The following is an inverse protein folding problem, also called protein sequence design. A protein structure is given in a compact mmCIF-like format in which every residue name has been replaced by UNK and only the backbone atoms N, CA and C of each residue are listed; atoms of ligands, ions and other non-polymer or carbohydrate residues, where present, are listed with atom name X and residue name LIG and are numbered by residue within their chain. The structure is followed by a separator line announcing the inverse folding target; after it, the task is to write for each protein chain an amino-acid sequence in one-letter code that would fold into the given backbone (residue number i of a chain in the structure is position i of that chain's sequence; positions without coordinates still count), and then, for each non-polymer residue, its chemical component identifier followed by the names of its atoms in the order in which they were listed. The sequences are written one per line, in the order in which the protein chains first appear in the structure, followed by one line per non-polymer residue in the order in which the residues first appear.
data_IF_307465989502
#
_entry.id   IF_307465989502
#
_cell.length_a   1.000
_cell.length_b   1.000
_cell.length_c   1.000
_cell.angle_alpha   90.00
_cell.angle_beta   90.00
_cell.angle_gamma   90.00
#
_symmetry.space_group_name_H-M   'P 1'
#
loop_
_entity.id
_entity.type
_entity.pdbx_description
1 polymer ?
#
# COMPACT_ATOMS: atom_id res chain seq x y z
N UNK A 1 4.10 16.00 70.18
CA UNK A 1 3.29 15.97 69.30
C UNK A 1 3.85 15.83 67.92
N UNK A 2 4.90 15.91 67.86
CA UNK A 2 5.44 16.26 66.42
C UNK A 2 6.10 14.86 65.85
N UNK A 3 6.50 14.10 66.21
CA UNK A 3 7.14 12.86 66.22
C UNK A 3 6.28 11.24 65.70
N UNK A 4 4.77 11.82 65.95
CA UNK A 4 3.81 10.32 65.15
C UNK A 4 3.28 11.08 64.02
N UNK A 5 3.64 12.51 63.65
CA UNK A 5 2.65 12.78 62.37
C UNK A 5 3.94 12.27 61.05
N UNK A 6 5.25 11.97 61.01
CA UNK A 6 5.77 11.45 60.10
C UNK A 6 6.44 9.75 59.50
N UNK A 7 5.59 8.91 60.80
CA UNK A 7 5.71 7.88 60.72
C UNK A 7 4.55 7.87 59.86
N UNK A 8 3.04 8.14 60.27
CA UNK A 8 2.17 7.89 58.96
C UNK A 8 2.43 8.42 57.49
N UNK A 9 3.31 9.13 57.38
CA UNK A 9 3.57 9.36 55.94
C UNK A 9 4.44 8.48 55.21
N UNK A 10 5.11 8.02 56.05
CA UNK A 10 6.51 6.72 55.31
C UNK A 10 5.65 5.81 54.76
N UNK A 11 4.57 5.64 55.42
CA UNK A 11 3.95 4.08 55.09
C UNK A 11 2.96 4.12 53.97
N UNK A 12 2.28 5.12 53.59
CA UNK A 12 1.66 5.12 52.21
C UNK A 12 2.51 5.66 50.82
N UNK A 13 3.76 5.72 51.03
CA UNK A 13 4.52 6.25 49.89
C UNK A 13 5.57 4.69 49.51
N UNK A 14 4.94 3.53 50.17
CA UNK A 14 6.14 2.32 49.92
C UNK A 14 5.11 1.24 49.46
N UNK A 15 4.24 1.14 49.35
CA UNK A 15 3.08 0.05 48.60
C UNK A 15 2.52 0.16 47.23
N UNK A 16 2.47 1.30 46.79
CA UNK A 16 2.46 1.42 45.01
C UNK A 16 2.70 1.11 44.29
N UNK A 17 4.30 1.57 44.61
CA UNK A 17 5.00 1.00 43.41
C UNK A 17 5.90 -0.50 43.43
N UNK A 18 5.89 -0.86 44.61
CA UNK A 18 5.97 -2.63 44.99
C UNK A 18 5.30 -3.49 43.83
N UNK A 19 3.93 -3.32 44.38
CA UNK A 19 2.91 -4.20 43.52
C UNK A 19 2.72 -4.41 42.19
N UNK A 20 2.95 -3.56 41.27
CA UNK A 20 2.96 -2.70 39.98
C UNK A 20 4.22 -3.29 39.58
N UNK A 21 5.38 -3.70 40.20
CA UNK A 21 6.72 -4.34 39.71
C UNK A 21 6.76 -5.78 39.50
N UNK A 22 6.29 -6.14 40.64
CA UNK A 22 6.27 -7.37 40.82
C UNK A 22 5.09 -8.27 39.70
N UNK A 23 3.91 -7.46 39.60
CA UNK A 23 2.88 -8.45 38.57
C UNK A 23 3.63 -7.82 37.32
N UNK A 24 4.38 -7.36 36.80
CA UNK A 24 5.14 -7.20 35.64
C UNK A 24 6.36 -8.11 35.60
N UNK A 25 6.76 -8.96 36.29
CA UNK A 25 7.72 -10.24 36.74
C UNK A 25 7.08 -11.18 36.45
N UNK A 26 5.74 -11.49 37.12
CA UNK A 26 4.87 -12.79 37.48
C UNK A 26 4.42 -13.26 36.19
N UNK A 27 4.10 -12.41 35.28
CA UNK A 27 3.61 -12.76 33.74
C UNK A 27 4.74 -13.22 33.20
N UNK A 28 6.00 -12.29 33.09
CA UNK A 28 6.92 -12.96 32.57
C UNK A 28 7.54 -14.63 32.81
N UNK A 29 7.12 -14.84 34.11
CA UNK A 29 7.50 -16.19 34.81
C UNK A 29 6.26 -17.55 34.26
N UNK A 30 5.11 -16.94 34.12
CA UNK A 30 3.85 -18.16 33.64
C UNK A 30 4.10 -18.67 32.12
N UNK A 31 5.03 -17.62 31.62
CA UNK A 31 5.13 -18.26 29.80
C UNK A 31 6.20 -19.53 29.86
N UNK A 32 6.09 -20.83 29.40
CA UNK A 32 7.25 -21.26 29.45
C UNK A 32 7.92 -20.77 27.80
N UNK A 33 9.20 -20.20 27.88
CA UNK A 33 9.57 -20.00 27.30
C UNK A 33 9.91 -21.18 25.67
N UNK A 34 9.50 -22.46 25.99
CA UNK A 34 9.91 -23.50 25.04
C UNK A 34 8.26 -23.04 23.79
N UNK A 35 7.09 -22.38 25.05
CA UNK A 35 6.02 -22.51 24.11
C UNK A 35 5.69 -21.02 22.93
N UNK A 36 6.45 -20.27 23.31
CA UNK A 36 6.71 -19.24 22.47
C UNK A 36 7.40 -19.02 21.12
N UNK A 37 8.48 -19.95 21.06
CA UNK A 37 9.13 -20.06 20.20
C UNK A 37 8.59 -21.43 19.32
N UNK A 38 7.26 -22.15 19.74
CA UNK A 38 7.03 -23.08 19.08
C UNK A 38 5.50 -22.91 18.52
N UNK A 39 5.07 -21.70 19.27
CA UNK A 39 4.11 -20.42 18.39
C UNK A 39 4.34 -20.04 17.10
N UNK A 40 5.89 -19.11 17.33
CA UNK A 40 6.13 -18.19 16.26
C UNK A 40 6.91 -19.01 15.03
N UNK A 41 7.38 -20.57 16.01
CA UNK A 41 7.91 -21.64 14.14
C UNK A 41 6.61 -22.06 13.63
N UNK A 42 5.06 -22.17 14.30
CA UNK A 42 4.06 -22.97 13.81
C UNK A 42 2.81 -21.65 12.84
N UNK A 43 3.49 -20.25 13.06
CA UNK A 43 3.05 -19.19 12.21
C UNK A 43 3.67 -19.11 11.14
N UNK A 44 4.92 -19.33 10.88
CA UNK A 44 6.07 -18.97 9.60
C UNK A 44 5.29 -20.57 8.81
N UNK A 45 4.71 -21.45 9.22
CA UNK A 45 4.42 -22.59 7.95
C UNK A 45 3.43 -22.26 6.91
N UNK A 46 2.16 -20.68 7.25
CA UNK A 46 1.03 -20.48 6.11
C UNK A 46 1.41 -19.42 5.38
N UNK A 47 1.71 -19.40 3.84
CA UNK A 47 1.75 -18.58 3.68
C UNK A 47 0.63 -16.79 3.44
N UNK A 48 -0.44 -17.82 3.79
CA UNK A 48 -1.59 -17.00 3.82
C UNK A 48 -2.55 -17.14 5.30
N UNK A 49 -3.28 -16.38 6.27
CA UNK A 49 -3.67 -16.83 7.35
C UNK A 49 -5.58 -16.38 6.52
N UNK A 50 -6.66 -17.17 7.45
CA UNK A 50 -7.95 -16.79 6.73
C UNK A 50 -8.32 -15.45 7.39
N UNK A 51 -7.54 -14.85 8.16
CA UNK A 51 -7.82 -13.44 8.16
C UNK A 51 -7.03 -11.99 7.17
N UNK A 52 -5.72 -12.46 7.05
CA UNK A 52 -5.02 -12.15 5.34
C UNK A 52 -5.70 -12.49 4.28
N UNK A 53 -6.92 -13.35 4.05
CA UNK A 53 -7.20 -13.97 2.87
C UNK A 53 -8.77 -12.16 2.69
N UNK A 54 -9.36 -12.87 3.98
CA UNK A 54 -10.35 -11.91 4.63
C UNK A 54 -9.85 -10.19 3.93
N UNK A 55 -8.95 -10.13 4.67
CA UNK A 55 -8.35 -8.48 4.66
C UNK A 55 -8.36 -7.86 3.29
N UNK A 56 -7.28 -8.60 2.58
CA UNK A 56 -6.86 -8.79 0.93
C UNK A 56 -7.98 -8.62 0.65
N UNK A 57 -8.91 -9.18 0.13
CA UNK A 57 -10.30 -9.82 -0.18
C UNK A 57 -11.25 -8.12 0.07
N UNK A 58 -11.27 -7.86 1.19
CA UNK A 58 -11.88 -6.70 1.10
C UNK A 58 -10.79 -5.28 0.67
N UNK A 59 -10.17 -5.56 0.50
CA UNK A 59 -9.28 -4.33 0.15
C UNK A 59 -9.00 -4.16 -1.08
N UNK A 60 -9.16 -5.73 -1.81
CA UNK A 60 -9.32 -5.70 -3.31
C UNK A 60 -10.64 -4.77 -4.25
N UNK A 61 -11.80 -4.99 -3.33
CA UNK A 61 -13.31 -4.88 -3.66
C UNK A 61 -13.05 -2.87 -3.48
N UNK A 62 -12.22 -2.60 -2.30
CA UNK A 62 -12.22 -1.19 -2.26
C UNK A 62 -11.48 -0.80 -3.42
N UNK A 63 -9.91 -1.37 -3.71
CA UNK A 63 -9.39 -0.71 -4.79
C UNK A 63 -10.08 -0.92 -6.41
N UNK A 64 -10.79 -1.64 -6.21
CA UNK A 64 -11.93 -1.69 -7.48
C UNK A 64 -12.72 -1.02 -7.85
N UNK A 65 -13.24 -0.25 -6.48
CA UNK A 65 -14.23 0.90 -6.39
C UNK A 65 -13.54 2.21 -6.85
N UNK A 66 -12.23 2.13 -6.17
CA UNK A 66 -11.43 3.24 -6.66
C UNK A 66 -11.08 3.30 -7.84
N UNK A 67 -10.98 2.36 -8.54
CA UNK A 67 -10.91 1.75 -10.44
C UNK A 67 -12.04 2.48 -10.64
N UNK A 68 -13.30 2.28 -10.45
CA UNK A 68 -14.47 2.42 -10.94
C UNK A 68 -14.84 3.80 -10.78
N UNK A 69 -14.43 4.23 -9.73
CA UNK A 69 -14.50 5.93 -9.68
C UNK A 69 -13.97 7.18 -10.08
N UNK A 70 -12.40 6.48 -10.83
CA UNK A 70 -11.52 7.29 -11.13
C UNK A 70 -12.53 7.15 -13.01
N UNK A 71 -13.07 6.28 -13.50
CA UNK A 71 -13.70 6.64 -14.71
C UNK A 71 -14.35 7.76 -14.93
N UNK A 72 -14.56 8.46 -13.72
CA UNK A 72 -16.25 9.93 -14.08
C UNK A 72 -14.82 10.68 -14.09
N UNK A 73 -13.38 10.66 -14.10
CA UNK A 73 -12.46 11.99 -14.58
C UNK A 73 -12.08 11.61 -16.31
N UNK A 74 -13.03 10.61 -17.33
CA UNK A 74 -12.82 10.03 -18.67
C UNK A 74 -13.52 11.32 -19.35
N UNK A 75 -13.95 12.43 -18.64
CA UNK A 75 -14.26 13.40 -19.62
C UNK A 75 -13.71 14.76 -19.18
N UNK A 76 -12.60 14.62 -18.34
CA UNK A 76 -11.74 16.29 -17.78
C UNK A 76 -12.17 16.74 -16.86
N UNK A 77 -13.51 16.30 -16.54
CA UNK A 77 -14.35 16.97 -15.22
C UNK A 77 -13.94 16.72 -14.19
N UNK A 78 -12.98 17.61 -13.35
CA UNK A 78 -12.81 17.47 -11.74
C UNK A 78 -13.60 17.49 -11.22
N UNK A 79 -14.31 16.37 -10.07
CA UNK A 79 -15.76 16.31 -9.17
C UNK A 79 -16.03 15.59 -8.81
N UNK A 80 -17.72 15.38 -8.00
CA UNK A 80 -17.72 14.46 -7.76
C UNK A 80 -18.40 13.20 -8.21
N UNK A 81 -17.51 12.44 -9.47
CA UNK A 81 -17.53 12.00 -10.00
C UNK A 81 -18.21 10.60 -10.27
N UNK A 82 -18.87 9.94 -9.01
CA UNK A 82 -19.95 8.57 -9.12
C UNK A 82 -21.01 8.50 -9.47
N UNK A 83 -21.93 9.63 -10.24
CA UNK A 83 -22.58 9.03 -11.12
C UNK A 83 -21.75 9.16 -12.44
N UNK A 84 -21.15 10.47 -12.79
CA UNK A 84 -20.79 10.06 -14.39
C UNK A 84 -19.71 8.70 -14.01
N UNK A 85 -18.78 8.21 -13.22
CA UNK A 85 -18.34 6.88 -13.08
C UNK A 85 -18.99 5.92 -13.32
N UNK A 86 -20.21 5.77 -12.91
CA UNK A 86 -20.92 4.98 -12.95
C UNK A 86 -21.87 4.62 -14.50
N UNK A 87 -22.19 5.72 -15.30
CA UNK A 87 -22.66 5.75 -16.30
C UNK A 87 -21.22 5.57 -17.11
N UNK A 88 -20.24 5.88 -17.67
CA UNK A 88 -18.92 5.94 -18.03
C UNK A 88 -18.51 4.27 -17.89
N UNK A 89 -18.80 3.77 -16.69
CA UNK A 89 -18.56 2.03 -16.63
C UNK A 89 -19.59 1.66 -17.20
N UNK A 90 -20.65 1.93 -17.53
CA UNK A 90 -22.22 0.78 -18.00
C UNK A 90 -21.94 0.78 -19.15
N UNK A 91 -21.37 2.40 -19.82
CA UNK A 91 -21.86 2.85 -21.29
C UNK A 91 -20.47 1.88 -22.04
N UNK A 92 -19.38 1.57 -21.82
CA UNK A 92 -18.12 1.16 -22.07
C UNK A 92 -18.40 -0.47 -21.70
N UNK A 93 -18.87 -0.74 -20.84
CA UNK A 93 -19.52 -2.55 -20.78
C UNK A 93 -20.46 -2.43 -22.18
N UNK A 94 -21.39 -1.83 -22.11
CA UNK A 94 -22.58 -2.20 -23.52
C UNK A 94 -21.55 -1.78 -24.81
N UNK A 95 -20.49 -1.31 -24.86
CA UNK A 95 -19.67 -0.93 -25.60
C UNK A 95 -18.83 -2.36 -26.76
N UNK A 96 -18.03 -1.80 -27.65
CA UNK A 96 -17.49 -2.31 -28.28
C UNK A 96 -15.98 -2.89 -27.08
N UNK A 97 -15.91 -1.33 -25.92
CA UNK A 97 -14.45 -1.10 -25.95
C UNK A 97 -14.80 -1.50 -24.32
N UNK A 98 -15.58 -2.86 -24.25
CA UNK A 98 -16.48 -3.33 -22.51
C UNK A 98 -14.19 -3.73 -21.93
N UNK A 99 -13.25 -4.09 -22.50
CA UNK A 99 -12.65 -4.66 -21.48
C UNK A 99 -11.90 -3.30 -21.00
N UNK A 100 -12.03 -1.76 -21.27
CA UNK A 100 -11.75 -0.60 -20.55
C UNK A 100 -11.94 -0.98 -19.44
N UNK A 101 -13.04 -0.95 -18.93
CA UNK A 101 -13.28 -0.36 -17.68
C UNK A 101 -12.73 -2.05 -17.03
N UNK A 102 -12.73 -3.07 -17.06
CA UNK A 102 -12.19 -4.36 -16.68
C UNK A 102 -10.53 -4.10 -16.37
N UNK A 103 -9.85 -3.73 -17.89
CA UNK A 103 -8.48 -3.42 -18.07
C UNK A 103 -8.19 -2.43 -16.34
N UNK A 104 -9.26 -1.55 -16.55
CA UNK A 104 -8.98 -0.23 -15.57
C UNK A 104 -8.82 -0.86 -14.32
N UNK A 105 -9.91 -1.98 -13.81
CA UNK A 105 -10.01 -2.71 -12.35
C UNK A 105 -8.62 -3.41 -12.29
N UNK A 106 -8.11 -4.33 -13.26
CA UNK A 106 -7.09 -4.95 -13.16
C UNK A 106 -5.84 -4.55 -13.19
N UNK A 107 -6.20 -3.27 -13.37
CA UNK A 107 -4.50 -2.39 -13.21
C UNK A 107 -4.19 -2.05 -11.99
N UNK A 108 -5.47 -1.80 -11.83
CA UNK A 108 -5.49 -1.27 -10.09
C UNK A 108 -5.39 -2.19 -9.10
N UNK A 109 -6.05 -3.18 -9.00
CA UNK A 109 -5.74 -4.61 -8.57
C UNK A 109 -4.42 -5.36 -8.47
N UNK A 110 -3.33 -5.53 -9.54
CA UNK A 110 -2.19 -5.77 -9.97
C UNK A 110 -1.76 -4.91 -9.16
N UNK A 111 -2.06 -3.41 -9.34
CA UNK A 111 -0.90 -2.66 -8.71
C UNK A 111 -0.42 -2.72 -6.89
N UNK A 112 -1.48 -2.83 -6.34
CA UNK A 112 -2.08 -2.44 -5.20
C UNK A 112 -1.49 -3.91 -4.51
N UNK A 113 -2.00 -5.05 -5.04
CA UNK A 113 -1.60 -6.32 -4.69
C UNK A 113 -0.12 -6.67 -5.11
N UNK A 114 0.44 -6.24 -6.08
CA UNK A 114 1.52 -6.47 -6.43
C UNK A 114 2.65 -5.61 -5.22
N UNK A 115 2.33 -4.77 -4.90
CA UNK A 115 3.01 -3.52 -3.45
C UNK A 115 2.66 -4.79 -2.75
N UNK A 116 1.86 -4.79 -2.09
CA UNK A 116 1.83 -5.66 -0.77
C UNK A 116 2.45 -7.06 -0.77
N UNK A 117 2.61 -7.67 -2.11
CA UNK A 117 2.79 -9.41 -2.08
C UNK A 117 4.22 -9.06 -2.29
N UNK A 118 5.05 -7.70 -2.86
CA UNK A 118 5.90 -7.73 -2.49
C UNK A 118 6.93 -7.50 -1.44
N UNK A 119 6.16 -6.65 -0.56
CA UNK A 119 6.77 -6.74 0.89
C UNK A 119 6.41 -7.59 1.82
N UNK A 120 5.58 -9.03 1.40
CA UNK A 120 5.19 -9.61 2.20
C UNK A 120 6.31 -10.72 1.60
N UNK A 121 6.53 -10.92 0.60
CA UNK A 121 7.08 -12.26 0.15
C UNK A 121 9.11 -11.78 0.47
N UNK A 122 9.18 -10.88 0.35
CA UNK A 122 10.70 -10.06 0.66
C UNK A 122 10.83 -9.99 2.04
N UNK A 123 9.56 -9.94 2.88
CA UNK A 123 9.99 -10.51 4.46
C UNK A 123 9.85 -11.36 4.77
N UNK A 124 9.36 -12.43 3.86
CA UNK A 124 9.47 -13.72 4.34
C UNK A 124 10.77 -14.74 3.97
N UNK A 125 11.38 -14.12 2.65
CA UNK A 125 12.68 -14.34 2.10
C UNK A 125 13.49 -14.19 3.25
N UNK A 126 13.87 -13.06 4.04
CA UNK A 126 14.71 -12.98 5.29
C UNK A 126 14.20 -13.69 6.70
N UNK A 127 12.96 -14.58 6.35
CA UNK A 127 12.50 -15.18 7.71
C UNK A 127 11.54 -14.61 8.87
N UNK A 128 11.00 -13.76 8.53
CA UNK A 128 9.92 -13.00 9.06
C UNK A 128 8.46 -13.23 9.05
N UNK A 129 7.94 -13.17 9.83
CA UNK A 129 6.64 -13.00 9.71
C UNK A 129 6.04 -11.80 8.90
N UNK A 130 4.91 -11.73 7.76
CA UNK A 130 4.29 -10.80 7.45
C UNK A 130 3.13 -11.14 7.02
N UNK A 131 1.87 -10.14 6.94
CA UNK A 131 0.09 -10.45 7.25
C UNK A 131 -0.24 -9.36 7.10
N UNK A 132 -0.97 -9.07 5.83
CA UNK A 132 -1.31 -8.00 5.29
C UNK A 132 -2.78 -7.66 6.54
N UNK A 133 -3.34 -6.40 7.04
CA UNK A 133 -4.14 -6.38 7.84
C UNK A 133 -4.93 -4.71 7.34
N UNK A 134 -6.01 -5.29 7.24
CA UNK A 134 -7.11 -3.87 7.02
C UNK A 134 -6.86 -2.84 8.56
N UNK A 135 -6.96 -1.58 8.11
CA UNK A 135 -7.28 -0.65 9.60
C UNK A 135 -8.05 0.41 9.17
N UNK A 136 -8.57 0.96 10.33
CA UNK A 136 -9.48 2.04 10.05
C UNK A 136 -9.02 3.20 9.35
N UNK A 137 -7.90 3.66 9.05
CA UNK A 137 -7.48 4.54 8.63
C UNK A 137 -7.65 4.18 7.18
N UNK A 138 -7.25 2.77 6.38
CA UNK A 138 -7.34 1.98 5.40
C UNK A 138 -8.98 2.27 4.61
N UNK A 139 -9.74 2.26 5.54
CA UNK A 139 -11.33 2.60 5.14
C UNK A 139 -11.56 3.68 4.88
N UNK A 140 -11.36 4.66 5.59
CA UNK A 140 -11.85 6.54 5.51
C UNK A 140 -10.61 6.58 4.24
N UNK A 141 -9.42 6.26 3.80
CA UNK A 141 -8.72 6.88 3.01
C UNK A 141 -9.40 6.10 1.83
N UNK A 142 -10.02 5.03 1.83
CA UNK A 142 -10.59 4.38 0.46
C UNK A 142 -12.19 5.00 0.31
N UNK A 143 -12.33 5.29 1.06
CA UNK A 143 -13.79 5.86 0.78
C UNK A 143 -13.72 7.56 0.63
N UNK A 144 -12.53 8.21 1.24
CA UNK A 144 -12.35 9.59 0.40
C UNK A 144 -12.04 9.35 -0.47
N UNK A 145 -11.01 8.24 -1.37
CA UNK A 145 -10.68 8.21 -2.59
C UNK A 145 -11.74 7.56 -3.62
N UNK A 146 -13.02 6.82 -3.90
CA UNK A 146 -13.97 6.62 -4.09
C UNK A 146 -14.98 7.78 -4.35
N UNK A 147 -14.92 8.82 -3.24
CA UNK A 147 -16.18 9.63 -3.54
C UNK A 147 -15.29 11.10 -4.34
N UNK A 148 -13.81 11.34 -4.13
CA UNK A 148 -13.62 12.21 -4.82
C UNK A 148 -12.56 12.19 -5.96
N UNK A 149 -12.59 10.58 -6.31
CA UNK A 149 -12.18 9.71 -7.69
C UNK A 149 -10.42 10.10 -7.80
N UNK A 150 -9.96 10.07 -6.86
CA UNK A 150 -8.78 10.21 -6.35
C UNK A 150 -7.78 8.56 -6.59
N UNK A 151 -6.98 8.74 -7.29
CA UNK A 151 -6.13 7.49 -7.91
C UNK A 151 -4.79 7.40 -6.39
N UNK A 152 -5.58 7.17 -5.16
CA UNK A 152 -4.73 6.79 -4.30
C UNK A 152 -5.85 5.89 -3.16
N UNK A 153 -4.46 5.03 -2.44
CA UNK A 153 -5.59 3.69 -1.99
C UNK A 153 -4.41 3.46 -0.30
N UNK A 154 -4.46 3.40 0.33
CA UNK A 154 -4.42 2.85 1.34
C UNK A 154 -4.91 2.12 2.39
N UNK A 155 -5.34 1.00 1.91
CA UNK A 155 -6.53 0.18 2.05
C UNK A 155 -6.38 -0.29 3.20
N UNK A 156 -5.01 -0.75 3.79
CA UNK A 156 -4.38 -1.35 5.32
C UNK A 156 -2.34 -1.35 5.02
N UNK A 157 -2.38 -1.60 5.85
CA UNK A 157 -0.74 -2.27 5.98
C UNK A 157 -0.49 -3.53 6.21
N UNK A 158 0.60 -3.84 5.99
CA UNK A 158 1.88 -5.08 5.87
C UNK A 158 2.32 -5.20 7.10
N UNK A 159 2.14 -5.84 8.01
CA UNK A 159 2.45 -6.26 9.40
C UNK A 159 4.00 -7.01 9.43
N UNK A 160 5.10 -6.66 9.98
CA UNK A 160 5.90 -7.41 9.66
C UNK A 160 6.46 -7.46 11.40
N UNK A 161 7.29 -9.20 11.59
CA UNK A 161 7.91 -9.39 12.98
C UNK A 161 8.91 -10.21 12.73
N UNK A 162 10.19 -10.17 13.10
CA UNK A 162 10.57 -11.40 13.76
C UNK A 162 12.37 -10.50 12.98
N UNK A 163 12.73 -9.51 12.64
CA UNK A 163 13.53 -9.19 12.51
C UNK A 163 14.58 -8.04 13.55
N UNK A 164 15.53 -7.97 14.17
CA UNK A 164 16.54 -6.88 14.54
C UNK A 164 17.22 -6.13 13.46
N UNK A 165 17.25 -6.63 11.90
CA UNK A 165 18.29 -7.00 11.30
C UNK A 165 17.70 -5.19 10.70
N UNK A 166 17.99 -3.78 10.79
CA UNK A 166 17.67 -3.22 9.86
C UNK A 166 17.83 -2.71 8.32
N UNK A 167 18.72 -3.58 7.58
CA UNK A 167 18.73 -4.20 6.42
C UNK A 167 17.78 -4.90 5.58
N UNK A 168 17.50 -5.84 6.28
CA UNK A 168 16.10 -6.87 6.06
C UNK A 168 14.74 -6.04 6.19
N UNK A 169 14.72 -5.16 7.33
CA UNK A 169 13.51 -4.09 7.47
C UNK A 169 13.49 -3.36 6.39
N UNK A 170 14.75 -2.54 5.82
CA UNK A 170 14.40 -1.44 5.00
C UNK A 170 14.25 -2.35 3.18
N UNK A 171 14.77 -3.46 3.58
CA UNK A 171 14.55 -3.68 1.84
C UNK A 171 13.36 -4.35 1.91
N UNK A 172 12.13 -4.94 3.08
CA UNK A 172 11.09 -5.13 3.45
C UNK A 172 10.37 -4.16 2.22
N UNK A 173 10.54 -2.93 3.11
CA UNK A 173 9.79 -1.58 3.02
C UNK A 173 9.96 -1.15 1.95
N UNK A 174 11.69 -1.37 0.75
CA UNK A 174 11.74 -0.87 -0.16
C UNK A 174 10.85 -1.80 -1.15
N UNK A 175 10.28 -2.65 -1.33
CA UNK A 175 10.21 -3.92 -2.16
C UNK A 175 8.66 -3.53 -2.99
N UNK A 176 7.88 -2.79 -2.31
CA UNK A 176 6.46 -2.06 -2.31
C UNK A 176 6.36 -1.16 -3.71
N UNK A 177 7.48 -0.59 -3.37
CA UNK A 177 7.57 1.22 -4.35
C UNK A 177 8.59 0.94 -5.15
N UNK A 178 9.40 -0.22 -4.95
CA UNK A 178 10.10 -1.05 -6.63
C UNK A 178 8.90 -1.64 -7.20
N UNK A 179 8.34 -2.46 -6.55
CA UNK A 179 7.43 -3.03 -7.38
C UNK A 179 6.42 -2.51 -8.68
N UNK A 180 5.81 -1.28 -7.67
CA UNK A 180 5.18 -0.02 -8.58
C UNK A 180 6.12 0.85 -9.50
N UNK A 181 7.20 0.94 -9.07
CA UNK A 181 8.56 1.42 -10.52
C UNK A 181 8.53 0.47 -11.45
N UNK A 182 8.77 -0.77 -11.05
CA UNK A 182 9.01 -2.01 -12.21
C UNK A 182 7.92 -1.87 -13.01
N UNK A 183 6.77 -2.29 -12.35
CA UNK A 183 5.67 -1.96 -13.25
C UNK A 183 5.08 -0.87 -14.14
N UNK A 184 5.04 0.26 -13.49
CA UNK A 184 5.43 1.64 -14.33
C UNK A 184 6.34 1.98 -15.54
N UNK A 185 7.22 1.49 -15.18
CA UNK A 185 8.06 0.97 -16.23
C UNK A 185 7.89 0.35 -17.37
N UNK A 186 7.64 -0.99 -17.25
CA UNK A 186 7.22 -1.75 -17.97
C UNK A 186 5.47 -1.51 -18.85
N UNK A 187 4.39 -0.53 -18.12
CA UNK A 187 3.56 0.07 -18.98
C UNK A 187 4.49 1.22 -19.77
N UNK A 188 5.10 1.80 -19.53
CA UNK A 188 5.81 2.95 -20.39
C UNK A 188 6.08 2.52 -21.97
N UNK A 189 6.88 1.15 -21.68
CA UNK A 189 7.28 0.64 -22.75
C UNK A 189 6.10 -0.47 -23.60
N UNK A 190 5.19 -0.81 -23.03
CA UNK A 190 3.97 -1.47 -23.72
C UNK A 190 3.27 -0.11 -24.47
N UNK A 191 3.49 1.73 -24.40
CA UNK A 191 2.91 2.20 -24.90
C UNK A 191 3.85 2.57 -25.94
N UNK A 192 5.16 2.82 -25.70
CA UNK A 192 5.70 3.01 -26.77
C UNK A 192 5.50 1.58 -27.99
N UNK A 193 5.66 0.82 -27.71
CA UNK A 193 5.22 -0.75 -28.30
C UNK A 193 4.01 -0.49 -28.76
N UNK A 194 3.02 -0.06 -28.65
CA UNK A 194 1.63 -0.04 -28.90
C UNK A 194 1.83 1.37 -29.92
N UNK A 195 2.49 2.48 -29.41
CA UNK A 195 2.03 3.87 -30.48
C UNK A 195 3.26 3.12 -32.15
N UNK A 196 4.05 2.45 -31.94
CA UNK A 196 4.56 2.00 -32.83
C UNK A 196 4.25 1.14 -33.73
N UNK A 197 3.25 0.15 -33.29
CA UNK A 197 2.60 -0.80 -33.79
C UNK A 197 0.99 -0.64 -34.23
N UNK A 198 0.27 -0.24 -33.95
CA UNK A 198 -1.23 0.10 -33.46
C UNK A 198 -1.69 1.68 -33.99
N UNK A 199 -2.82 2.14 -34.58
CA UNK A 199 -3.23 3.07 -34.87
C UNK A 199 -5.26 2.99 -34.34
N UNK A 200 -5.73 4.26 -34.90
CA UNK A 200 -6.91 4.03 -34.12
C UNK A 200 -7.57 4.52 -33.19
N UNK A 201 -8.96 3.82 -32.65
CA UNK A 201 -9.45 4.33 -31.91
C UNK A 201 -9.32 3.33 -30.81
N UNK A 202 -8.47 1.70 -30.96
CA UNK A 202 -8.67 1.13 -30.01
C UNK A 202 -6.97 1.58 -29.21
N UNK A 203 -6.14 1.82 -30.02
CA UNK A 203 -5.41 2.96 -29.70
C UNK A 203 -4.97 3.64 -28.83
N UNK A 204 -6.20 4.68 -29.16
CA UNK A 204 -6.27 5.81 -27.70
C UNK A 204 -6.80 5.06 -26.96
N UNK A 205 -8.15 4.29 -26.90
CA UNK A 205 -8.46 3.56 -25.01
C UNK A 205 -7.62 2.94 -24.78
N UNK A 206 -5.92 1.98 -25.45
CA UNK A 206 -5.43 1.07 -25.03
C UNK A 206 -3.96 2.38 -24.31
N UNK A 207 -3.80 3.94 -24.97
CA UNK A 207 -3.38 4.54 -24.27
C UNK A 207 -3.98 5.09 -23.24
N UNK A 208 -4.85 5.49 -22.73
CA UNK A 208 -5.64 5.90 -21.83
C UNK A 208 -5.25 5.23 -20.79
N UNK A 209 -5.71 3.46 -20.75
CA UNK A 209 -5.49 2.35 -20.10
C UNK A 209 -3.99 2.49 -19.46
N UNK A 210 -3.43 2.03 -20.58
CA UNK A 210 -1.78 2.14 -19.61
C UNK A 210 -1.14 3.47 -18.91
N UNK A 211 -1.90 4.60 -19.47
CA UNK A 211 -1.62 6.07 -19.10
C UNK A 211 -2.24 6.25 -17.30
N UNK A 212 -3.32 5.46 -17.19
CA UNK A 212 -3.91 5.21 -15.86
C UNK A 212 -2.86 4.51 -14.90
N UNK A 213 -2.16 3.25 -15.95
CA UNK A 213 -1.71 2.57 -14.80
C UNK A 213 -0.30 2.85 -14.49
N UNK A 214 0.59 3.97 -15.30
CA UNK A 214 1.37 3.62 -14.84
C UNK A 214 1.62 5.37 -14.48
N UNK A 215 0.47 6.05 -14.28
CA UNK A 215 0.25 7.14 -13.14
C UNK A 215 -0.08 6.55 -11.80
N UNK A 216 -1.02 5.22 -11.66
CA UNK A 216 -1.07 4.54 -10.08
C UNK A 216 -0.41 4.52 -9.95
N UNK A 217 0.62 3.53 -10.53
CA UNK A 217 1.61 3.08 -9.90
C UNK A 217 2.75 3.75 -9.37
N UNK A 218 3.14 4.87 -10.49
CA UNK A 218 3.65 5.68 -9.93
C UNK A 218 3.85 6.84 -8.62
N UNK A 219 2.25 7.07 -8.85
CA UNK A 219 2.09 7.82 -7.43
C UNK A 219 1.80 7.25 -6.22
N UNK A 220 1.11 5.75 -6.07
CA UNK A 220 1.13 4.72 -5.24
C UNK A 220 2.56 4.55 -4.59
N UNK A 221 3.70 4.12 -5.62
CA UNK A 221 5.42 4.39 -5.05
C UNK A 221 5.76 5.74 -4.50
N UNK A 222 5.18 6.66 -4.93
CA UNK A 222 5.78 7.65 -4.90
C UNK A 222 5.62 8.28 -3.28
N UNK A 223 3.50 8.14 -2.69
CA UNK A 223 3.38 8.15 -1.57
C UNK A 223 3.90 7.56 -0.37
N UNK A 224 4.14 6.56 -0.96
CA UNK A 224 4.78 5.16 0.05
C UNK A 224 6.08 5.90 0.51
N UNK A 225 7.03 6.51 -0.75
CA UNK A 225 8.39 6.74 -0.35
C UNK A 225 8.58 8.30 0.46
N UNK A 226 6.72 8.74 1.00
CA UNK A 226 7.00 9.80 2.11
C UNK A 226 7.90 9.71 2.91
N UNK A 227 8.93 10.33 3.43
CA UNK A 227 10.05 9.98 4.88
C UNK A 227 9.33 9.98 5.93
N UNK A 228 8.24 10.01 6.39
CA UNK A 228 7.66 10.08 7.30
C UNK A 228 6.80 8.71 7.95
N UNK A 229 6.73 8.06 9.23
CA UNK A 229 5.92 7.37 9.56
C UNK A 229 4.29 7.82 9.62
N UNK A 230 3.33 5.97 8.63
CA UNK A 230 3.57 4.99 8.52
C UNK A 230 4.20 4.60 7.28
N UNK A 231 4.68 6.03 6.22
CA UNK A 231 4.87 5.09 4.88
C UNK A 231 6.49 4.60 5.13
N UNK A 232 6.74 2.94 4.25
CA UNK A 232 7.66 2.81 3.45
C UNK A 232 9.00 3.58 3.15
N UNK A 233 8.56 4.60 2.89
CA UNK A 233 9.98 5.55 2.80
C UNK A 233 10.85 6.18 4.12
N UNK A 234 10.20 6.25 5.21
CA UNK A 234 10.59 6.52 6.10
C UNK A 234 11.84 5.46 6.71
N UNK A 235 11.46 4.26 6.70
CA UNK A 235 12.12 3.20 6.73
C UNK A 235 13.73 2.83 5.74
N UNK A 236 13.16 2.99 4.54
CA UNK A 236 14.34 3.10 3.56
C UNK A 236 15.14 4.46 3.54
N UNK A 237 14.80 5.50 3.84
CA UNK A 237 15.69 6.70 4.24
C UNK A 237 16.48 6.90 5.26
N UNK A 238 16.21 5.60 6.24
CA UNK A 238 16.48 6.00 7.78
C UNK A 238 17.99 5.11 7.19
N UNK A 239 17.61 4.20 6.72
CA UNK A 239 18.30 3.01 6.17
C UNK A 239 19.93 3.24 4.89
N UNK A 240 18.97 3.81 3.59
CA UNK A 240 20.05 4.51 2.80
C UNK A 240 19.38 5.62 2.25
N UNK A 241 20.11 6.49 2.57
CA UNK A 241 19.44 8.06 1.39
C UNK A 241 19.54 8.27 0.16
N UNK A 242 20.21 7.87 -0.25
CA UNK A 242 21.00 7.96 -1.84
C UNK A 242 19.60 7.00 -2.60
N UNK A 243 19.40 5.51 -2.05
CA UNK A 243 19.04 4.58 -2.85
C UNK A 243 16.88 5.45 -2.40
N UNK A 244 17.02 5.41 -1.18
CA UNK A 244 15.77 6.45 -1.09
C UNK A 244 15.25 7.44 -2.03
N UNK A 245 16.18 8.19 -2.29
CA UNK A 245 16.11 9.47 -3.10
C UNK A 245 16.20 9.04 -4.61
N UNK A 246 17.23 8.04 -5.10
CA UNK A 246 17.26 7.71 -6.35
C UNK A 246 15.65 7.34 -7.09
N UNK A 247 14.96 6.31 -5.99
CA UNK A 247 14.28 5.72 -6.35
C UNK A 247 12.73 6.43 -5.99
N UNK A 248 12.78 8.07 -5.34
CA UNK A 248 12.21 9.25 -5.00
C UNK A 248 11.82 10.27 -6.75
N UNK A 249 13.18 10.37 -7.22
CA UNK A 249 13.50 10.87 -8.34
C UNK A 249 12.83 10.07 -9.45
N UNK A 250 13.11 8.72 -9.59
CA UNK A 250 12.73 8.19 -10.92
C UNK A 250 11.19 7.97 -10.60
N UNK A 251 10.57 7.89 -9.71
CA UNK A 251 8.65 7.73 -9.74
C UNK A 251 8.40 9.25 -9.77
N UNK A 252 9.15 10.24 -9.38
CA UNK A 252 8.85 11.51 -10.27
C UNK A 252 8.67 11.86 -11.61
N UNK A 253 10.14 11.09 -11.85
CA UNK A 253 10.21 10.95 -13.19
C UNK A 253 8.69 10.60 -14.22
N UNK A 254 8.39 9.33 -13.63
CA UNK A 254 7.59 8.24 -14.48
C UNK A 254 6.28 9.00 -13.93
N UNK A 255 5.89 9.77 -13.03
CA UNK A 255 4.66 10.67 -13.42
C UNK A 255 5.10 12.21 -14.12
N UNK A 256 5.94 12.30 -14.37
CA UNK A 256 5.83 13.48 -15.57
C UNK A 256 5.79 12.88 -16.79
N UNK A 257 6.05 11.85 -16.87
CA UNK A 257 5.76 10.75 -18.42
C UNK A 257 4.70 10.45 -18.89
N UNK A 258 3.92 10.02 -17.62
CA UNK A 258 2.11 9.49 -17.52
C UNK A 258 1.71 11.08 -17.36
N UNK A 259 2.02 12.09 -17.26
CA UNK A 259 1.09 13.47 -17.65
C UNK A 259 1.32 14.09 -18.62
N UNK A 260 2.44 14.45 -18.55
CA UNK A 260 2.87 15.10 -19.64
C UNK A 260 3.31 14.57 -21.25
N UNK A 261 4.12 13.51 -21.14
CA UNK A 261 4.24 12.74 -22.08
C UNK A 261 3.66 12.03 -23.34
N UNK A 262 2.78 11.32 -22.37
CA UNK A 262 1.81 10.20 -22.89
C UNK A 262 0.68 10.70 -23.86
N UNK A 263 -0.11 12.11 -23.33
CA UNK A 263 -0.87 12.48 -24.01
C UNK A 263 -0.61 13.13 -25.05
N UNK A 264 0.71 13.66 -25.68
CA UNK A 264 1.15 14.48 -26.43
C UNK A 264 1.33 12.83 -27.48
N UNK A 265 1.15 12.02 -27.52
CA UNK A 265 1.54 10.73 -28.66
C UNK A 265 0.64 10.66 -29.40
N UNK A 266 0.53 11.32 -30.79
CA UNK A 266 -0.70 11.49 -31.72
C UNK A 266 -1.10 10.30 -32.01
N UNK A 267 -2.94 10.56 -31.53
CA UNK A 267 -2.92 9.08 -32.04
C UNK A 267 -3.64 9.59 -33.72
N UNK A 268 -2.31 9.02 -34.27
CA UNK A 268 -2.56 9.09 -35.82
C UNK A 268 -3.55 8.34 -36.43
N UNK A 269 -4.82 8.49 -36.70
CA UNK A 269 -5.92 8.56 -37.47
C UNK A 269 -5.91 7.60 -38.38
#
# INVERSE_FOLDING_TARGET
MHQVRDDAKRKVSGSADSDEYEDNQTWARVMPRRNQKRKIVRSHRKRFSSTEIRDLTIASILVALVAISNMGNMGGSFGFGIISALQNFASLIMSSFWWVPIGMIVIFLLSFMGHELAHKFTAQHYGMWSEFRMNSMGYYLSAIAIIFSIPIFGTGTMYTSGTTNREHDAKTNLAGPLSNFVFASGLVLIAIVATLSMSGTALGFLIFLVQYGIIINAVLGLFNMIPIQPFDGATVRDWNKFLWLTLTIALISIVIIGYLVIPMIPLTS
#
